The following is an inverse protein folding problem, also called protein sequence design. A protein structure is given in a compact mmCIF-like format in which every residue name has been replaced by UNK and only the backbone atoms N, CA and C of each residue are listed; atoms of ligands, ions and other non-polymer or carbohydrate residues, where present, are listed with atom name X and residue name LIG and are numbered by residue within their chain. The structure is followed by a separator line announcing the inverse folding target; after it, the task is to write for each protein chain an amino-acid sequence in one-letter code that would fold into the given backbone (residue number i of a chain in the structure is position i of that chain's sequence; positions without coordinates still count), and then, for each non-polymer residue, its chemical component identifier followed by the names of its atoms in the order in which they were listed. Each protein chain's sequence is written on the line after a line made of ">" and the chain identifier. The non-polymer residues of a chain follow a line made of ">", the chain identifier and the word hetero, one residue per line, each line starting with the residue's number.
data_IF_711486212163
#
_entry.id   IF_711486212163
#
_cell.length_a   1.000
_cell.length_b   1.000
_cell.length_c   1.000
_cell.angle_alpha   90.00
_cell.angle_beta   90.00
_cell.angle_gamma   90.00
#
_symmetry.space_group_name_H-M   'P 1'
#
loop_
_entity.id
_entity.type
_entity.pdbx_description
1 polymer ?
#
# COMPACT_ATOMS: atom_id res chain seq x y z
N UNK A 1 -5.88 -9.35 8.38
CA UNK A 1 -5.36 -9.08 7.07
C UNK A 1 -6.04 -10.15 6.38
N UNK A 2 -6.76 -10.06 5.02
CA UNK A 2 -7.34 -10.77 4.12
C UNK A 2 -7.07 -10.00 2.69
N UNK A 3 -6.84 -11.70 1.89
CA UNK A 3 -6.70 -10.81 0.28
C UNK A 3 -7.52 -11.54 0.30
N UNK A 4 -8.72 -10.83 -1.06
CA UNK A 4 -9.83 -10.85 -1.86
C UNK A 4 -9.07 -10.97 -3.07
N UNK A 5 -9.23 -11.31 -4.14
CA UNK A 5 -9.10 -11.02 -5.34
C UNK A 5 -7.43 -10.95 -5.45
N UNK A 6 -6.79 -10.00 -5.87
CA UNK A 6 -5.54 -9.76 -5.18
C UNK A 6 -5.56 -8.16 -5.03
N UNK A 7 -6.48 -8.11 -3.76
CA UNK A 7 -6.52 -7.15 -3.33
C UNK A 7 -5.93 -7.53 -1.80
N UNK A 8 -5.12 -6.94 -0.56
CA UNK A 8 -4.91 -7.36 0.32
C UNK A 8 -5.48 -5.86 1.42
N UNK A 9 -6.39 -6.31 1.91
CA UNK A 9 -7.21 -5.57 3.20
C UNK A 9 -6.31 -5.75 4.43
N UNK A 10 -6.11 -4.67 4.62
CA UNK A 10 -5.65 -4.90 6.35
C UNK A 10 -6.37 -4.30 7.30
N UNK A 11 -7.03 -5.04 8.18
CA UNK A 11 -8.11 -4.10 8.87
C UNK A 11 -7.64 -3.70 10.25
N UNK A 12 -6.59 -4.07 11.05
CA UNK A 12 -6.36 -4.07 12.51
C UNK A 12 -5.84 -2.39 12.29
N UNK A 13 -6.41 -2.39 13.11
CA UNK A 13 -5.65 -0.04 13.45
C UNK A 13 -4.09 -0.24 13.78
N UNK A 14 -3.53 -0.99 14.57
CA UNK A 14 -2.07 -0.91 14.53
C UNK A 14 -1.40 -1.92 13.89
N UNK A 15 -1.87 -1.82 12.65
CA UNK A 15 -1.38 -2.66 11.54
C UNK A 15 0.09 -1.55 10.92
N UNK A 16 1.27 -2.24 10.25
CA UNK A 16 2.04 -1.36 10.48
C UNK A 16 2.60 -2.01 8.80
N UNK A 17 2.86 -1.34 7.60
CA UNK A 17 3.11 -2.03 6.38
C UNK A 17 5.03 -2.37 6.35
N UNK A 18 5.40 -3.17 5.59
CA UNK A 18 7.14 -3.57 5.38
C UNK A 18 7.08 -3.88 4.41
N UNK A 19 8.19 -3.75 3.64
CA UNK A 19 8.60 -4.39 2.87
C UNK A 19 10.03 -5.75 2.92
N UNK A 20 10.21 -7.11 2.57
CA UNK A 20 10.75 -7.76 3.01
C UNK A 20 11.20 -8.72 1.90
N UNK A 21 12.12 -8.21 1.17
CA UNK A 21 12.59 -8.81 -0.66
C UNK A 21 11.21 -8.32 -1.30
N UNK A 22 10.84 -9.29 -1.59
CA UNK A 22 9.08 -9.00 -2.14
C UNK A 22 8.17 -8.98 -1.86
N UNK A 23 7.97 -9.26 -0.38
CA UNK A 23 6.92 -9.46 0.13
C UNK A 23 6.55 -8.23 0.93
N UNK A 24 5.22 -7.59 0.83
CA UNK A 24 4.54 -7.33 1.63
C UNK A 24 4.51 -8.08 3.22
N UNK A 25 4.66 -7.09 4.29
CA UNK A 25 4.84 -7.81 5.40
C UNK A 25 4.23 -6.86 6.35
N UNK A 26 2.92 -7.68 7.32
CA UNK A 26 2.01 -6.66 7.90
C UNK A 26 2.88 -7.07 9.31
N UNK A 27 2.90 -6.26 9.95
CA UNK A 27 3.04 -6.24 11.70
C UNK A 27 2.31 -5.51 12.65
N UNK A 28 1.61 -6.43 13.57
CA UNK A 28 0.74 -5.41 14.52
C UNK A 28 1.80 -5.38 15.74
N UNK A 29 1.98 -3.95 16.11
CA UNK A 29 2.76 -3.65 16.87
C UNK A 29 3.90 -4.54 16.51
N UNK A 30 5.11 -4.90 17.44
CA UNK A 30 6.36 -5.63 16.71
C UNK A 30 6.41 -7.08 15.98
N UNK A 31 4.92 -7.28 15.47
CA UNK A 31 5.50 -9.06 15.56
C UNK A 31 4.42 -8.62 14.21
N UNK A 32 5.07 -9.50 13.60
CA UNK A 32 4.84 -9.97 12.03
C UNK A 32 3.39 -10.93 11.82
N UNK A 33 2.28 -10.56 11.53
CA UNK A 33 0.91 -11.12 11.70
C UNK A 33 0.69 -11.57 10.27
N UNK A 34 1.35 -11.77 9.35
CA UNK A 34 1.75 -12.12 7.63
C UNK A 34 2.08 -11.34 6.62
N UNK A 35 2.63 -12.08 5.47
CA UNK A 35 3.54 -11.97 4.39
C UNK A 35 2.44 -12.39 3.03
N UNK A 36 2.60 -11.59 2.16
CA UNK A 36 2.60 -12.14 0.98
C UNK A 36 3.56 -11.60 0.10
N UNK A 37 3.77 -12.09 -1.22
CA UNK A 37 4.03 -11.90 -2.67
C UNK A 37 3.32 -10.46 -3.03
N UNK A 38 4.40 -9.94 -3.57
CA UNK A 38 3.77 -8.61 -3.98
C UNK A 38 3.28 -8.73 -5.72
N UNK A 39 4.01 -9.72 -6.12
CA UNK A 39 3.72 -10.24 -7.69
C UNK A 39 2.47 -10.23 -8.03
N UNK A 40 1.76 -10.76 -6.35
CA UNK A 40 0.37 -11.30 -6.73
C UNK A 40 -0.68 -10.10 -6.68
N UNK A 41 -0.31 -9.06 -5.99
CA UNK A 41 -1.41 -8.16 -5.70
C UNK A 41 -0.89 -6.12 -6.88
N UNK A 42 -2.89 -6.55 -7.08
CA UNK A 42 -2.87 -5.17 -7.86
C UNK A 42 -3.34 -3.67 -6.94
N UNK A 43 -3.63 -4.08 -5.45
CA UNK A 43 -4.39 -2.57 -4.37
C UNK A 43 -4.03 -3.70 -3.08
N UNK A 44 -3.34 -2.86 -2.30
CA UNK A 44 -3.58 -2.71 -0.99
C UNK A 44 -4.11 -1.78 -0.10
N UNK A 45 -5.12 -2.34 0.45
CA UNK A 45 -5.85 -1.19 1.44
C UNK A 45 -6.05 -1.29 3.03
N UNK A 46 -5.01 -0.66 3.60
CA UNK A 46 -4.91 -0.31 5.20
C UNK A 46 -5.89 1.03 5.63
N UNK A 47 -6.68 -0.06 6.58
CA UNK A 47 -7.73 1.06 7.52
C UNK A 47 -6.93 0.95 8.80
N UNK A 48 -6.17 2.50 9.32
CA UNK A 48 -5.52 2.84 10.36
C UNK A 48 -5.02 3.99 9.84
N UNK A 49 -3.89 4.31 11.44
CA UNK A 49 -3.16 5.47 11.31
C UNK A 49 -1.45 5.19 10.84
N UNK A 50 -0.90 3.95 11.16
CA UNK A 50 0.20 3.60 11.05
C UNK A 50 0.69 4.09 9.96
N UNK A 51 0.32 3.46 8.73
CA UNK A 51 1.03 3.61 7.18
C UNK A 51 2.27 2.68 7.38
N UNK A 52 2.88 2.86 6.37
CA UNK A 52 3.64 1.98 5.74
C UNK A 52 5.16 2.37 5.65
N UNK A 53 6.38 1.34 5.23
CA UNK A 53 7.98 1.85 5.33
C UNK A 53 7.74 2.77 3.91
N UNK A 54 8.66 3.69 3.51
CA UNK A 54 8.65 4.46 2.23
C UNK A 54 9.01 3.17 1.59
N UNK A 55 9.97 1.99 1.76
CA UNK A 55 10.74 0.95 0.82
C UNK A 55 9.10 0.12 -0.06
N UNK A 56 8.54 0.23 1.00
CA UNK A 56 6.98 -0.67 0.35
C UNK A 56 6.82 0.49 -0.44
N UNK A 57 6.29 1.60 -0.28
CA UNK A 57 5.80 2.32 -0.74
C UNK A 57 6.26 2.62 -2.51
N UNK A 58 7.51 2.86 -2.29
CA UNK A 58 8.08 2.54 -3.73
C UNK A 58 7.79 1.29 -4.28
N UNK A 59 8.01 0.03 -4.05
CA UNK A 59 8.04 -0.87 -4.65
C UNK A 59 6.83 -1.36 -4.75
N UNK A 60 5.48 -0.97 -4.25
CA UNK A 60 4.08 -0.33 -5.18
C UNK A 60 4.21 -0.07 -5.82
N UNK A 61 4.57 1.36 -6.10
CA UNK A 61 4.92 2.31 -6.93
C UNK A 61 5.40 1.89 -8.32
N UNK A 62 6.45 1.14 -8.22
CA UNK A 62 7.46 0.43 -9.24
C UNK A 62 6.69 -0.90 -9.69
N UNK A 63 5.72 -1.18 -9.27
CA UNK A 63 5.05 -2.52 -9.74
C UNK A 63 3.69 -1.93 -9.80
N UNK A 64 3.06 -1.14 -9.81
CA UNK A 64 1.82 -0.17 -10.52
C UNK A 64 0.97 -0.77 -9.57
N UNK A 65 1.03 -1.29 -8.04
CA UNK A 65 0.01 -1.54 -7.01
C UNK A 65 -0.13 -0.29 -6.07
N UNK A 66 -1.55 -0.20 -6.54
CA UNK A 66 -2.05 0.50 -5.55
C UNK A 66 -2.02 0.63 -4.19
N UNK A 67 -1.49 1.25 -2.85
CA UNK A 67 -1.79 1.51 -2.09
C UNK A 67 -2.83 2.42 -1.56
N UNK A 68 -3.84 2.26 -0.96
CA UNK A 68 -4.96 3.10 -0.14
C UNK A 68 -4.84 2.93 1.33
N UNK A 69 -4.96 4.19 1.86
CA UNK A 69 -5.27 4.57 3.00
C UNK A 69 -6.45 5.03 3.44
N UNK A 70 -7.09 4.06 4.57
CA UNK A 70 -8.64 4.50 4.80
C UNK A 70 -8.34 4.52 6.48
N UNK A 71 -8.83 5.43 7.39
CA UNK A 71 -9.60 5.67 8.85
C UNK A 71 -9.73 4.34 9.05
N UNK A 72 -10.09 3.75 10.22
CA UNK A 72 -10.59 2.41 11.31
C UNK A 72 -11.86 2.17 10.43
N UNK A 73 -12.66 3.63 10.42
CA UNK A 73 -14.25 4.00 9.78
C UNK A 73 -14.04 3.99 8.33
N UNK A 74 -13.07 3.74 7.41
CA UNK A 74 -13.48 3.59 6.14
C UNK A 74 -13.31 4.89 5.71
N UNK A 75 -12.90 5.92 6.15
CA UNK A 75 -12.93 7.17 5.56
C UNK A 75 -11.12 7.72 4.64
N UNK A 76 -11.60 7.87 3.43
CA UNK A 76 -10.16 8.00 2.90
C UNK A 76 -9.50 8.93 3.30
N UNK A 77 -8.05 8.50 3.39
CA UNK A 77 -6.76 9.21 4.01
C UNK A 77 -6.07 9.60 2.64
N UNK A 78 -5.47 8.60 2.00
CA UNK A 78 -4.43 9.41 1.15
C UNK A 78 -4.14 7.82 -0.06
N UNK A 79 -3.75 8.07 -0.93
CA UNK A 79 -3.46 6.63 -2.05
C UNK A 79 -2.17 6.91 -2.60
N UNK A 80 -0.91 6.14 -2.38
CA UNK A 80 0.05 5.85 -3.30
C UNK A 80 -0.16 5.32 -4.77
N UNK A 81 0.25 6.16 -6.01
CA UNK A 81 -0.03 5.33 -7.28
C UNK A 81 1.53 5.27 -7.51
N UNK A 82 1.13 4.39 -8.84
CA UNK A 82 2.59 3.73 -9.84
C UNK A 82 2.85 4.96 -10.71
N UNK A 83 3.21 5.12 -10.95
CA UNK A 83 4.15 5.75 -12.04
C UNK A 83 2.69 5.42 -13.62
N UNK A 84 2.51 6.41 -13.89
CA UNK A 84 1.79 6.95 -15.02
C UNK A 84 2.63 6.87 -16.18
N UNK A 85 2.55 6.31 -17.33
CA UNK A 85 3.34 6.32 -18.38
C UNK A 85 2.86 7.53 -19.49
N UNK A 86 3.77 8.25 -19.92
CA UNK A 86 3.58 9.03 -20.72
C UNK A 86 3.44 10.71 -20.29
N UNK A 87 1.86 10.50 -20.48
CA UNK A 87 1.85 12.20 -19.97
C UNK A 87 1.89 12.54 -18.75
N UNK A 88 2.60 11.60 -17.61
CA UNK A 88 2.51 12.04 -15.90
C UNK A 88 3.34 13.57 -16.24
N UNK A 89 4.68 13.78 -16.69
CA UNK A 89 5.06 15.18 -16.69
C UNK A 89 4.45 15.80 -16.81
N UNK A 90 4.26 16.05 -17.98
CA UNK A 90 2.93 16.95 -17.97
C UNK A 90 1.97 17.52 -17.10
N UNK A 91 1.20 16.89 -16.61
CA UNK A 91 0.13 16.20 -15.45
C UNK A 91 0.85 17.28 -14.58
N UNK A 92 2.04 16.44 -14.22
CA UNK A 92 2.72 17.52 -12.50
C UNK A 92 3.66 18.77 -13.09
N UNK A 93 3.43 19.05 -13.94
CA UNK A 93 4.18 20.31 -14.23
C UNK A 93 2.75 21.52 -14.00
N UNK A 94 1.97 20.88 -14.40
CA UNK A 94 0.27 21.91 -15.03
C UNK A 94 0.33 22.11 -13.54
N UNK A 95 -0.29 21.22 -12.68
CA UNK A 95 -0.56 21.52 -10.95
C UNK A 95 0.73 21.85 -10.38
N UNK A 96 1.31 22.75 -10.56
CA UNK A 96 2.34 23.23 -10.06
C UNK A 96 2.43 24.64 -10.34
#
# INVERSE_FOLDING_TARGET
>A
MKKLLNTLYVTSENSYLGLDGENVVVYDDKNEIGRLPLHNLEEIISFGYRGTSPALMGACADRNISLCYLTPQGKFLARVSGKVKGNVVLLSLIHI
#
